data_IF_318333188859
#
_entry.id   IF_318333188859
#
_cell.length_a   1.000
_cell.length_b   1.000
_cell.length_c   1.000
_cell.angle_alpha   90.00
_cell.angle_beta   90.00
_cell.angle_gamma   90.00
#
_symmetry.space_group_name_H-M   'P 1'
#
loop_
_entity.id
_entity.type
_entity.pdbx_description
1 polymer ?
#
# COMPACT_ATOMS: atom_id res chain seq x y z
N UNK A 1 -11.01 25.53 -9.03
CA UNK A 1 -12.08 24.90 -8.02
C UNK A 1 -12.48 23.57 -8.38
N UNK A 2 -11.74 22.37 -8.69
CA UNK A 2 -12.03 21.33 -8.71
C UNK A 2 -11.19 20.52 -7.30
N UNK A 3 -9.85 20.99 -6.77
CA UNK A 3 -9.88 20.27 -5.49
C UNK A 3 -10.37 19.85 -4.02
N UNK A 4 -11.76 20.48 -4.16
CA UNK A 4 -12.23 20.13 -2.84
C UNK A 4 -13.39 19.46 -3.04
N UNK A 5 -13.61 19.01 -4.98
CA UNK A 5 -14.85 18.06 -4.33
C UNK A 5 -14.43 16.41 -4.33
N UNK A 6 -13.26 16.35 -4.86
CA UNK A 6 -12.85 14.90 -5.22
C UNK A 6 -12.33 14.01 -3.64
N UNK A 7 -11.59 15.19 -2.57
CA UNK A 7 -11.20 15.06 -1.14
C UNK A 7 -12.40 14.57 -0.67
N UNK A 8 -13.48 15.60 -0.68
CA UNK A 8 -15.10 15.29 -0.27
C UNK A 8 -15.89 13.97 -0.61
N UNK A 9 -15.48 13.70 -1.47
CA UNK A 9 -16.21 12.35 -2.16
C UNK A 9 -15.49 10.56 -1.31
N UNK A 10 -13.81 11.24 -1.45
CA UNK A 10 -13.36 9.55 -1.01
C UNK A 10 -13.47 9.59 0.44
N UNK A 11 -13.32 11.22 1.37
CA UNK A 11 -13.46 10.85 2.42
C UNK A 11 -14.90 10.72 2.48
N UNK A 12 -15.84 11.32 2.37
CA UNK A 12 -17.15 11.10 2.54
C UNK A 12 -17.42 9.45 2.82
N UNK A 13 -16.87 8.65 1.91
CA UNK A 13 -17.43 7.35 2.13
C UNK A 13 -16.86 6.45 2.97
N UNK A 14 -15.78 7.23 3.81
CA UNK A 14 -15.26 7.05 5.54
C UNK A 14 -15.50 7.66 6.29
N UNK A 15 -16.74 8.67 5.88
CA UNK A 15 -16.98 9.57 6.74
C UNK A 15 -18.32 8.70 7.66
N UNK A 16 -19.34 8.30 6.84
CA UNK A 16 -20.97 7.87 6.96
C UNK A 16 -20.00 6.59 8.15
N UNK A 17 -18.89 5.96 8.64
CA UNK A 17 -18.66 5.09 9.89
C UNK A 17 -18.78 5.59 10.80
N UNK A 18 -18.45 7.34 11.39
CA UNK A 18 -17.99 7.78 11.89
C UNK A 18 -18.65 8.59 13.11
N UNK A 19 -19.70 8.01 12.67
CA UNK A 19 -20.92 8.61 14.45
C UNK A 19 -20.62 7.59 14.85
N UNK A 20 -19.60 8.08 16.28
CA UNK A 20 -18.90 8.07 17.58
C UNK A 20 -19.86 7.04 18.69
N UNK A 21 -20.12 6.06 19.01
CA UNK A 21 -20.31 5.84 20.65
C UNK A 21 -18.97 5.57 21.33
N UNK A 22 -18.78 5.98 22.02
CA UNK A 22 -18.21 5.17 23.37
C UNK A 22 -18.43 5.81 24.68
N UNK A 23 -18.50 4.56 26.04
CA UNK A 23 -18.05 3.21 26.07
C UNK A 23 -19.69 2.51 26.85
N UNK A 24 -19.86 1.07 26.34
CA UNK A 24 -20.80 0.37 26.93
C UNK A 24 -19.88 -0.77 27.38
N UNK A 25 -19.95 -1.68 28.42
CA UNK A 25 -19.16 -2.92 29.04
C UNK A 25 -20.17 -4.13 28.20
N UNK A 26 -19.84 -4.22 27.14
CA UNK A 26 -20.43 -5.42 26.04
C UNK A 26 -19.35 -5.73 25.43
N UNK A 27 -18.73 -7.07 25.91
CA UNK A 27 -17.39 -7.08 25.15
C UNK A 27 -18.26 -8.05 24.08
N UNK A 28 -18.62 -7.74 22.43
CA UNK A 28 -18.48 -8.29 21.09
C UNK A 28 -18.28 -7.11 20.43
N UNK A 29 -19.14 -5.91 19.91
CA UNK A 29 -19.13 -4.99 18.81
C UNK A 29 -17.56 -4.40 19.18
N UNK A 30 -17.07 -4.01 20.06
CA UNK A 30 -14.87 -3.52 20.27
C UNK A 30 -14.04 -4.72 19.40
N UNK A 31 -14.74 -5.46 20.03
CA UNK A 31 -13.79 -6.92 19.69
C UNK A 31 -13.68 -7.28 18.07
N UNK A 32 -14.73 -6.83 17.13
CA UNK A 32 -15.30 -7.14 16.04
C UNK A 32 -14.41 -5.29 15.07
N UNK A 33 -14.45 -4.59 15.31
CA UNK A 33 -14.18 -3.06 14.97
C UNK A 33 -12.63 -2.86 14.88
N UNK A 34 -11.88 -3.42 15.84
CA UNK A 34 -10.66 -3.59 15.91
C UNK A 34 -10.07 -4.61 15.25
N UNK A 35 -10.84 -5.79 15.53
CA UNK A 35 -10.52 -6.71 14.34
C UNK A 35 -10.42 -6.45 12.68
N UNK A 36 -11.17 -5.64 12.52
CA UNK A 36 -11.71 -5.42 10.68
C UNK A 36 -10.48 -4.39 10.47
N UNK A 37 -10.30 -3.38 11.73
CA UNK A 37 -9.41 -2.26 11.70
C UNK A 37 -8.00 -2.70 11.24
N UNK A 38 -7.98 -3.90 12.47
CA UNK A 38 -6.05 -4.49 12.25
C UNK A 38 -6.28 -5.23 10.97
N UNK A 39 -6.99 -6.08 10.51
CA UNK A 39 -6.91 -6.80 9.20
C UNK A 39 -7.07 -5.80 7.78
N UNK A 40 -7.56 -4.72 8.43
CA UNK A 40 -7.83 -3.93 6.66
C UNK A 40 -6.26 -2.98 6.83
N UNK A 41 -5.78 -2.48 8.08
CA UNK A 41 -4.07 -1.89 8.20
C UNK A 41 -3.12 -2.60 7.87
N UNK A 42 -3.00 -3.96 8.60
CA UNK A 42 -2.10 -4.75 7.90
C UNK A 42 -2.09 -5.48 6.86
N UNK A 43 -3.20 -5.20 5.82
CA UNK A 43 -3.40 -5.53 4.91
C UNK A 43 -2.92 -4.55 3.11
N UNK A 44 -3.55 -3.29 4.14
CA UNK A 44 -2.80 -2.50 3.44
C UNK A 44 -1.24 -2.25 3.60
N UNK A 45 -0.42 -1.94 4.43
CA UNK A 45 1.09 -2.33 5.19
C UNK A 45 1.09 -3.72 3.95
N UNK A 46 0.92 -4.46 4.21
CA UNK A 46 1.35 -5.93 2.95
C UNK A 46 1.36 -5.41 1.43
N UNK A 47 0.08 -4.17 1.43
CA UNK A 47 0.65 -4.02 -0.44
C UNK A 47 1.52 -3.22 -0.30
N UNK A 48 2.05 -2.52 -0.08
CA UNK A 48 2.98 -0.90 0.17
C UNK A 48 4.57 -1.88 0.43
N UNK A 49 4.60 -2.62 1.14
CA UNK A 49 5.47 -3.00 1.93
C UNK A 49 6.31 -4.42 0.97
N UNK A 50 4.96 -5.64 0.49
CA UNK A 50 5.24 -6.91 0.25
C UNK A 50 5.83 -8.06 1.27
N UNK A 51 5.83 -7.36 2.79
CA UNK A 51 5.67 -8.25 4.09
C UNK A 51 4.74 -7.78 5.23
N UNK A 52 4.52 -8.77 6.08
CA UNK A 52 3.67 -8.51 7.31
C UNK A 52 4.87 -7.75 8.34
N UNK A 53 3.84 -6.27 8.59
CA UNK A 53 4.37 -5.79 9.65
C UNK A 53 4.73 -6.58 11.04
N UNK A 54 5.79 -5.91 11.90
CA UNK A 54 5.35 -6.16 12.93
C UNK A 54 4.89 -5.22 14.10
N UNK A 55 4.44 -4.78 15.03
CA UNK A 55 3.67 -3.97 15.77
C UNK A 55 3.89 -2.76 15.91
N UNK A 56 5.68 -2.52 15.79
CA UNK A 56 6.35 -1.12 15.65
C UNK A 56 6.01 -0.86 14.04
N UNK A 57 6.55 -1.45 13.29
CA UNK A 57 5.83 -0.91 11.93
C UNK A 57 4.82 -0.68 11.48
N UNK A 58 3.72 -1.55 11.80
CA UNK A 58 2.54 -0.87 11.98
C UNK A 58 1.95 0.22 12.63
N UNK A 59 2.42 0.62 13.62
CA UNK A 59 2.24 1.95 14.27
C UNK A 59 2.94 3.03 13.60
N UNK A 60 3.89 3.06 13.16
CA UNK A 60 4.67 3.99 12.89
C UNK A 60 3.80 3.81 11.06
N UNK A 61 3.13 3.25 10.46
CA UNK A 61 2.20 3.41 9.40
C UNK A 61 1.52 4.21 9.44
N UNK A 62 0.67 3.69 10.57
CA UNK A 62 -0.32 4.15 10.93
C UNK A 62 -0.11 5.89 11.37
N UNK A 63 0.77 5.86 12.02
CA UNK A 63 1.05 7.34 12.48
C UNK A 63 1.49 8.16 11.42
N UNK A 64 2.31 7.91 10.67
CA UNK A 64 2.98 8.54 8.79
C UNK A 64 1.81 8.83 8.00
N UNK A 65 0.77 8.17 8.08
CA UNK A 65 -0.58 8.25 7.11
C UNK A 65 -1.08 9.30 8.07
N UNK A 66 -1.74 9.69 9.33
CA UNK A 66 -2.29 10.44 10.21
C UNK A 66 -1.31 11.69 10.01
N UNK A 67 -0.20 11.97 10.46
CA UNK A 67 0.63 13.01 9.92
C UNK A 67 0.64 13.55 8.47
N UNK A 68 0.69 12.72 7.70
CA UNK A 68 0.55 13.51 6.21
C UNK A 68 -0.26 13.82 5.98
N UNK A 69 -1.71 13.52 6.59
CA UNK A 69 -2.95 14.35 6.16
C UNK A 69 -2.87 14.99 6.99
N UNK A 70 -1.94 15.89 7.71
CA UNK A 70 -1.96 16.71 8.40
C UNK A 70 -0.61 17.57 8.07
N UNK A 71 -0.37 17.58 7.00
CA UNK A 71 0.72 17.86 6.53
C UNK A 71 1.77 18.15 7.18
N UNK A 72 1.72 17.09 7.87
CA UNK A 72 3.44 16.84 8.72
C UNK A 72 3.59 17.80 9.46
N UNK A 73 2.34 17.93 9.99
CA UNK A 73 2.30 19.53 11.20
C UNK A 73 3.16 18.90 12.78
N UNK A 74 2.51 17.66 12.90
CA UNK A 74 2.81 17.35 14.71
C UNK A 74 4.16 16.38 14.32
N UNK A 75 4.81 16.87 16.15
CA UNK A 75 6.17 16.05 16.33
C UNK A 75 5.78 14.63 16.49
N UNK A 76 5.41 14.64 17.34
CA UNK A 76 4.55 13.13 17.59
C UNK A 76 2.57 12.59 17.68
N UNK A 77 2.33 11.46 17.82
CA UNK A 77 1.07 11.24 17.82
C UNK A 77 0.55 12.11 19.28
N UNK A 78 1.12 11.88 20.34
CA UNK A 78 0.56 12.50 21.43
C UNK A 78 0.83 14.00 21.15
N UNK A 79 1.06 14.93 20.58
CA UNK A 79 0.92 16.24 20.03
C UNK A 79 -0.36 16.27 19.41
N UNK A 80 -0.17 15.46 18.30
CA UNK A 80 -1.37 15.29 17.48
C UNK A 80 -2.93 14.71 18.62
N UNK A 81 -3.15 13.96 19.08
CA UNK A 81 -3.89 14.43 20.58
C UNK A 81 -4.39 15.10 21.02
N UNK A 82 -3.49 15.87 21.38
CA UNK A 82 -3.59 17.32 22.20
C UNK A 82 -4.26 18.33 21.37
N UNK A 83 -4.04 18.67 19.96
CA UNK A 83 -4.47 19.49 19.24
C UNK A 83 -5.91 19.43 19.00
N UNK A 84 -6.26 20.40 18.75
CA UNK A 84 -7.87 21.03 18.41
C UNK A 84 -8.43 20.83 17.00
N UNK A 85 -7.26 21.61 16.29
CA UNK A 85 -7.25 21.92 14.40
C UNK A 85 -6.75 20.28 13.82
N UNK A 86 -7.37 19.18 14.38
CA UNK A 86 -7.15 17.88 13.46
C UNK A 86 -8.10 17.44 12.20
N UNK A 87 -7.59 17.03 11.48
CA UNK A 87 -7.89 16.14 10.31
C UNK A 87 -7.77 14.97 10.79
N UNK A 88 -9.19 14.31 11.46
CA UNK A 88 -8.82 12.43 11.50
C UNK A 88 -9.15 12.16 10.31
N UNK A 89 -8.32 10.69 10.45
CA UNK A 89 -8.38 9.76 9.09
C UNK A 89 -8.85 8.26 9.31
N UNK A 90 -9.63 8.31 10.57
CA UNK A 90 -10.49 6.97 10.62
C UNK A 90 -9.30 5.89 11.22
N UNK A 91 -7.72 6.38 11.77
CA UNK A 91 -7.09 5.56 11.73
C UNK A 91 -6.29 5.20 13.02
N UNK A 92 -6.45 6.89 13.98
CA UNK A 92 -6.26 7.22 15.28
C UNK A 92 -6.28 5.98 16.53
N UNK A 93 -7.56 5.57 16.46
CA UNK A 93 -7.91 4.52 17.13
C UNK A 93 -7.22 3.05 17.32
N UNK A 94 -7.03 2.69 16.07
CA UNK A 94 -6.29 1.21 16.14
C UNK A 94 -4.96 2.16 16.51
N UNK A 95 -3.82 3.37 15.79
CA UNK A 95 -2.84 3.35 16.75
C UNK A 95 -3.23 3.65 17.74
N UNK A 96 -4.18 4.46 18.72
CA UNK A 96 -3.94 4.61 20.13
C UNK A 96 -4.34 2.96 20.89
N UNK A 97 -4.78 1.89 20.33
CA UNK A 97 -5.04 1.02 21.04
C UNK A 97 -3.65 0.11 20.93
N UNK A 98 -2.80 -0.01 19.86
CA UNK A 98 -1.53 -0.29 19.24
C UNK A 98 -0.84 -0.19 20.43
N UNK A 99 -0.59 1.58 20.90
CA UNK A 99 -0.08 2.11 22.01
C UNK A 99 -0.61 1.45 22.96
N UNK A 100 -1.17 1.60 23.57
CA UNK A 100 -1.94 1.44 24.78
C UNK A 100 -1.48 -0.17 25.43
N UNK A 101 -2.05 -1.00 24.24
CA UNK A 101 -1.79 -2.36 24.28
C UNK A 101 -0.53 -3.22 23.78
N UNK A 102 0.81 -2.20 24.24
CA UNK A 102 1.83 -2.36 22.89
C UNK A 102 2.48 -3.74 24.13
N UNK A 103 2.27 -4.53 24.99
CA UNK A 103 2.91 -5.41 25.85
C UNK A 103 1.93 -6.67 26.36
N UNK A 104 0.75 -6.23 25.40
CA UNK A 104 -0.66 -7.37 25.36
C UNK A 104 -0.40 -8.32 24.01
N UNK A 105 -0.29 -7.02 22.97
CA UNK A 105 0.01 -7.67 21.20
C UNK A 105 1.16 -7.79 20.86
N UNK A 106 1.45 -9.13 19.90
CA UNK A 106 2.68 -9.30 19.12
C UNK A 106 2.05 -10.11 18.11
N UNK A 107 3.18 -9.98 16.99
CA UNK A 107 2.96 -10.82 15.72
C UNK A 107 3.76 -11.48 15.58
N UNK A 108 3.27 -12.55 15.33
CA UNK A 108 4.43 -14.00 14.78
C UNK A 108 4.05 -14.37 13.37
N UNK A 109 5.33 -14.25 12.55
CA UNK A 109 5.24 -14.36 11.63
C UNK A 109 5.81 -15.70 10.71
N UNK A 110 4.94 -16.33 10.55
CA UNK A 110 5.25 -18.08 10.02
C UNK A 110 5.01 -18.91 8.91
N UNK A 111 5.77 -18.78 7.85
CA UNK A 111 5.08 -19.78 6.95
C UNK A 111 4.14 -19.11 5.96
N UNK A 112 4.41 -17.66 5.18
CA UNK A 112 3.67 -16.45 4.41
C UNK A 112 2.61 -16.44 5.05
N UNK A 113 2.69 -16.40 6.17
CA UNK A 113 1.33 -16.36 7.77
C UNK A 113 2.10 -14.96 8.84
N UNK A 114 0.72 -14.75 9.08
CA UNK A 114 1.13 -13.48 10.48
C UNK A 114 -0.24 -14.35 11.22
N UNK A 115 0.24 -14.86 12.68
CA UNK A 115 -0.19 -14.86 13.92
C UNK A 115 -0.47 -13.36 14.80
N UNK A 116 -1.13 -13.38 15.36
CA UNK A 116 -1.46 -12.08 15.96
C UNK A 116 -1.78 -12.72 17.32
N UNK A 117 -1.08 -12.25 18.48
CA UNK A 117 -1.45 -13.00 19.58
C UNK A 117 -2.09 -11.53 20.81
N UNK A 118 -2.57 -12.11 21.72
CA UNK A 118 -3.69 -11.23 22.61
C UNK A 118 -3.18 -11.74 23.68
N UNK A 119 -2.51 -11.22 24.88
CA UNK A 119 -2.10 -11.64 25.93
C UNK A 119 -1.57 -13.12 26.20
N UNK A 120 -0.72 -13.20 25.10
CA UNK A 120 -0.23 -14.47 24.91
C UNK A 120 -1.25 -16.12 24.62
N UNK A 121 -2.09 -15.14 23.93
CA UNK A 121 -3.06 -16.19 23.02
C UNK A 121 -3.38 -16.32 21.57
N UNK A 122 -3.13 -16.89 20.78
CA UNK A 122 -3.29 -16.23 19.46
C UNK A 122 -5.10 -16.44 19.35
N UNK A 123 -4.73 -14.81 18.97
CA UNK A 123 -6.26 -14.55 18.31
C UNK A 123 -6.67 -14.50 17.09
N UNK A 124 -6.05 -14.50 16.29
CA UNK A 124 -6.28 -14.54 14.87
C UNK A 124 -5.11 -14.31 13.63
N UNK A 125 -5.50 -14.84 12.90
CA UNK A 125 -3.79 -15.07 11.67
C UNK A 125 -4.62 -14.83 10.09
N UNK A 126 -3.49 -13.93 9.80
CA UNK A 126 -3.72 -13.36 8.73
C UNK A 126 -3.03 -14.29 7.39
N UNK A 127 -3.24 -14.73 6.47
CA UNK A 127 -2.63 -15.27 5.49
C UNK A 127 -3.15 -14.57 3.86
N UNK A 128 -2.11 -13.88 3.02
CA UNK A 128 -2.41 -12.87 2.04
C UNK A 128 -2.25 -13.59 0.71
N UNK A 129 -2.79 -13.79 -0.09
CA UNK A 129 -2.22 -14.72 -1.53
C UNK A 129 -2.13 -12.92 -2.16
N UNK A 130 -1.31 -12.76 -2.44
CA UNK A 130 -0.60 -11.68 -3.41
C UNK A 130 -1.22 -12.05 -5.44
N UNK A 131 -1.09 -13.15 -5.53
CA UNK A 131 -1.50 -13.48 -6.84
C UNK A 131 -3.09 -12.85 -6.88
N UNK A 132 -4.25 -13.33 -5.61
CA UNK A 132 -5.13 -13.19 -5.49
C UNK A 132 -5.69 -11.66 -5.33
N UNK A 133 -5.10 -10.88 -4.56
CA UNK A 133 -4.91 -9.67 -4.21
C UNK A 133 -5.01 -8.44 -5.75
N UNK A 134 -4.02 -8.96 -6.24
CA UNK A 134 -3.58 -8.64 -7.74
C UNK A 134 -4.66 -8.68 -8.64
N UNK A 135 -5.16 -9.56 -8.71
CA UNK A 135 -6.40 -10.23 -9.87
C UNK A 135 -7.83 -9.34 -9.35
N UNK A 136 -8.04 -9.56 -7.58
CA UNK A 136 -8.98 -8.66 -7.58
C UNK A 136 -9.16 -7.19 -7.52
N UNK A 137 -7.94 -6.43 -7.25
CA UNK A 137 -7.81 -4.79 -7.40
C UNK A 137 -6.30 -4.75 -8.15
N UNK A 138 -5.70 -4.53 -9.01
CA UNK A 138 -4.70 -4.37 -9.13
C UNK A 138 -4.22 -3.02 -9.13
N UNK A 139 -5.50 -1.48 -8.99
CA UNK A 139 -4.75 -0.31 -9.16
C UNK A 139 -4.28 -0.28 -7.60
N UNK A 140 -4.65 -1.28 -6.76
CA UNK A 140 -4.39 -0.46 -5.02
C UNK A 140 -2.90 -0.43 -4.77
N UNK A 141 -2.34 -1.15 -5.47
CA UNK A 141 -0.89 -1.95 -5.78
C UNK A 141 0.50 -0.57 -6.04
N UNK A 142 -0.60 0.53 -6.72
CA UNK A 142 0.46 2.11 -6.88
C UNK A 142 1.30 2.32 -5.95
N UNK A 143 2.43 2.37 -5.57
CA UNK A 143 3.15 3.32 -4.60
C UNK A 143 4.49 3.91 -5.14
N UNK A 144 4.42 5.04 -4.60
CA UNK A 144 5.85 5.69 -4.81
C UNK A 144 6.83 5.52 -3.81
N UNK A 145 7.89 5.74 -3.84
CA UNK A 145 8.84 5.57 -2.13
C UNK A 145 10.17 6.69 -2.46
N UNK A 146 10.14 7.01 -1.37
CA UNK A 146 11.30 8.19 -1.66
C UNK A 146 12.43 7.26 -1.28
N UNK A 147 14.20 8.28 -1.01
CA UNK A 147 15.23 7.48 -1.14
C UNK A 147 15.65 7.00 0.35
N UNK A 148 14.60 7.03 1.53
CA UNK A 148 14.52 6.34 2.95
C UNK A 148 13.43 5.47 2.65
N UNK A 149 13.12 5.19 1.60
CA UNK A 149 12.04 3.87 1.99
C UNK A 149 10.77 4.37 1.87
N UNK A 150 9.79 5.76 2.55
CA UNK A 150 8.76 6.44 3.13
C UNK A 150 7.49 5.96 1.93
N UNK A 151 6.82 5.55 2.16
CA UNK A 151 5.77 5.12 0.71
C UNK A 151 4.46 5.69 1.01
N UNK A 152 4.59 6.61 0.09
CA UNK A 152 3.01 7.82 0.05
C UNK A 152 2.53 7.00 -1.15
N UNK A 153 0.67 7.61 -1.45
CA UNK A 153 -0.02 7.42 -2.50
C UNK A 153 0.26 8.63 -3.06
N UNK A 154 0.07 9.31 -3.97
CA UNK A 154 -0.40 10.37 -4.57
C UNK A 154 -0.97 10.09 -5.88
N UNK A 155 -2.45 10.65 -5.77
CA UNK A 155 -3.14 10.66 -6.76
C UNK A 155 -2.67 11.00 -7.99
N UNK A 156 -2.37 12.57 -8.40
CA UNK A 156 -1.73 12.89 -9.76
C UNK A 156 -0.44 12.16 -9.91
N UNK A 157 0.64 11.39 -9.06
CA UNK A 157 1.38 10.98 -10.15
C UNK A 157 0.82 9.52 -10.37
N UNK A 158 -0.20 8.84 -9.77
CA UNK A 158 -0.67 7.72 -9.81
C UNK A 158 -1.31 7.77 -11.41
N UNK A 159 -1.64 8.82 -12.21
CA UNK A 159 -2.59 9.62 -13.35
C UNK A 159 -1.50 9.69 -14.10
N UNK A 160 -0.55 10.97 -13.86
CA UNK A 160 0.32 11.23 -14.86
C UNK A 160 1.20 9.56 -15.47
N UNK A 161 1.71 8.50 -14.38
CA UNK A 161 2.44 7.73 -14.20
C UNK A 161 1.22 6.44 -15.59
N UNK A 162 0.34 6.28 -15.54
CA UNK A 162 -0.83 6.17 -16.52
C UNK A 162 -0.33 6.26 -17.28
N UNK A 163 -0.33 7.78 -17.51
CA UNK A 163 -0.71 8.01 -19.59
C UNK A 163 0.69 7.31 -19.92
N UNK A 164 1.86 7.90 -19.19
CA UNK A 164 3.14 7.67 -19.19
C UNK A 164 3.30 6.19 -19.66
N UNK A 165 2.91 4.98 -19.15
CA UNK A 165 2.98 3.66 -19.19
C UNK A 165 2.22 3.17 -20.33
N UNK A 166 0.68 4.30 -20.72
CA UNK A 166 -0.22 3.74 -21.45
C UNK A 166 0.69 4.06 -22.96
N UNK A 167 1.02 5.21 -23.13
CA UNK A 167 2.15 5.74 -24.24
C UNK A 167 2.94 5.00 -24.96
N UNK A 168 4.28 4.87 -23.81
CA UNK A 168 5.10 3.85 -23.75
C UNK A 168 4.56 1.97 -24.49
N UNK A 169 3.46 1.45 -24.16
CA UNK A 169 3.18 0.40 -23.73
C UNK A 169 2.34 0.56 -25.81
N UNK A 170 1.66 1.39 -26.21
CA UNK A 170 1.27 1.61 -27.44
C UNK A 170 1.85 1.57 -28.63
N UNK A 171 3.19 2.42 -28.00
CA UNK A 171 4.24 2.59 -29.22
C UNK A 171 5.25 1.28 -29.34
N UNK A 172 5.74 0.44 -28.11
CA UNK A 172 6.52 -0.75 -28.15
C UNK A 172 5.97 -2.10 -27.84
N UNK A 173 4.52 -1.69 -27.26
CA UNK A 173 4.03 -4.09 -27.41
C UNK A 173 3.07 -4.34 -29.14
N UNK A 174 4.16 -4.47 -29.58
CA UNK A 174 3.24 -5.11 -31.31
C UNK A 174 2.30 -5.80 -30.80
N UNK A 175 1.42 -5.36 -31.96
CA UNK A 175 0.10 -6.42 -32.58
C UNK A 175 0.63 -8.16 -32.37
N UNK A 176 1.85 -8.08 -32.90
CA UNK A 176 1.89 -9.87 -33.12
C UNK A 176 2.40 -10.37 -31.40
N UNK A 177 2.54 -9.38 -30.31
CA UNK A 177 3.11 -9.57 -29.19
C UNK A 177 1.45 -9.66 -28.49
N UNK A 178 0.44 -8.82 -28.92
CA UNK A 178 -0.69 -8.49 -28.70
C UNK A 178 -1.80 -9.77 -28.64
N UNK A 179 -1.39 -10.83 -29.63
CA UNK A 179 -1.58 -12.33 -29.50
C UNK A 179 -1.31 -13.15 -28.65
N UNK A 180 -0.27 -12.76 -27.91
CA UNK A 180 0.51 -13.80 -26.97
C UNK A 180 -0.68 -13.44 -25.85
N UNK A 181 -0.70 -14.42 -24.49
CA UNK A 181 -1.25 -14.54 -23.48
C UNK A 181 -0.44 -13.58 -22.55
N UNK A 182 -1.55 -12.11 -22.15
CA UNK A 182 -0.97 -11.40 -20.73
C UNK A 182 -0.92 -12.18 -19.96
N UNK A 183 -0.46 -11.62 -18.50
CA UNK A 183 -0.96 -11.96 -17.48
C UNK A 183 -0.59 -10.68 -16.62
N UNK A 184 -0.66 -10.66 -15.32
CA UNK A 184 -0.63 -9.71 -14.81
C UNK A 184 0.75 -9.84 -13.92
N UNK A 185 1.17 -8.45 -13.42
CA UNK A 185 2.26 -8.62 -12.38
C UNK A 185 2.65 -8.01 -12.13
N UNK A 186 3.60 -8.07 -10.79
CA UNK A 186 3.67 -6.90 -9.73
C UNK A 186 5.27 -6.45 -9.93
N UNK A 187 5.36 -5.16 -10.49
CA UNK A 187 7.17 -4.67 -10.17
C UNK A 187 7.13 -3.39 -9.04
N UNK A 188 8.27 -3.74 -9.13
CA UNK A 188 9.16 -2.36 -8.62
C UNK A 188 10.26 -1.81 -9.64
N UNK A 189 10.21 -0.80 -9.63
CA UNK A 189 11.07 -0.33 -10.43
C UNK A 189 12.05 0.75 -9.38
N UNK A 190 13.03 0.51 -9.33
CA UNK A 190 14.36 1.76 -8.47
C UNK A 190 15.24 2.23 -9.73
N UNK A 191 15.15 3.19 -9.49
CA UNK A 191 16.30 4.26 -10.27
C UNK A 191 17.60 3.59 -10.45
N UNK A 192 17.85 3.20 -9.19
CA UNK A 192 19.62 2.71 -9.58
C UNK A 192 19.64 1.14 -9.66
N UNK A 193 18.85 0.65 -9.53
CA UNK A 193 18.53 -1.42 -9.53
C UNK A 193 17.69 -1.55 -10.87
N UNK A 194 16.67 -0.86 -11.52
CA UNK A 194 16.07 -1.16 -12.21
C UNK A 194 14.82 -2.29 -12.04
N UNK A 195 14.16 -2.97 -12.94
CA UNK A 195 12.97 -3.45 -12.61
C UNK A 195 13.57 -4.62 -11.50
N UNK A 196 11.98 -5.25 -10.66
CA UNK A 196 12.16 -6.47 -9.90
C UNK A 196 10.51 -6.65 -10.26
N UNK A 197 10.48 -8.33 -10.07
CA UNK A 197 9.16 -8.87 -10.20
C UNK A 197 9.17 -9.39 -8.66
N UNK A 198 7.82 -9.43 -8.41
CA UNK A 198 7.35 -9.84 -7.20
C UNK A 198 6.09 -10.69 -6.87
N UNK A 199 5.30 -10.82 -8.45
CA UNK A 199 4.52 -11.44 -8.71
C UNK A 199 3.84 -11.63 -10.50
N UNK A 200 4.51 -12.89 -11.07
CA UNK A 200 3.75 -14.21 -10.57
C UNK A 200 5.29 -14.95 -9.58
N UNK A 201 5.55 -15.48 -8.57
CA UNK A 201 6.51 -15.81 -7.68
C UNK A 201 7.31 -17.07 -8.64
N UNK A 202 8.38 -16.90 -8.41
CA UNK A 202 9.77 -18.05 -8.90
C UNK A 202 10.03 -17.63 -10.52
N UNK A 203 9.81 -16.50 -10.76
CA UNK A 203 9.48 -15.77 -12.10
C UNK A 203 10.65 -15.07 -12.23
N UNK A 204 11.19 -15.02 -13.69
CA UNK A 204 12.13 -13.61 -14.04
C UNK A 204 11.48 -12.93 -15.06
N UNK A 205 11.49 -11.66 -15.01
CA UNK A 205 11.70 -10.59 -16.10
C UNK A 205 12.57 -10.88 -16.95
N UNK A 206 12.35 -10.83 -18.25
CA UNK A 206 13.38 -10.69 -18.70
C UNK A 206 13.19 -9.39 -19.59
N UNK A 207 14.41 -9.16 -19.98
CA UNK A 207 14.59 -7.33 -20.36
C UNK A 207 13.50 -7.34 -22.01
N UNK A 208 13.42 -6.08 -22.33
CA UNK A 208 12.83 -5.65 -23.60
C UNK A 208 12.40 -4.61 -23.58
N UNK A 209 12.28 -4.55 -24.94
CA UNK A 209 12.23 -2.66 -25.60
C UNK A 209 11.06 -2.24 -25.09
N UNK A 210 10.22 -2.49 -25.03
CA UNK A 210 9.22 -2.04 -23.65
C UNK A 210 9.62 -1.86 -22.38
N UNK A 211 10.14 -2.72 -21.64
CA UNK A 211 10.66 -2.52 -20.17
C UNK A 211 11.73 -1.54 -20.58
N UNK A 212 12.47 -1.59 -21.26
CA UNK A 212 13.16 -0.63 -21.53
C UNK A 212 13.10 0.98 -21.30
N UNK A 213 12.44 1.01 -22.16
CA UNK A 213 11.68 2.36 -23.00
C UNK A 213 10.75 3.32 -21.67
N UNK A 214 10.16 2.35 -20.64
CA UNK A 214 9.24 2.50 -19.63
C UNK A 214 10.05 2.86 -18.41
N UNK A 215 11.66 2.03 -18.23
CA UNK A 215 12.59 2.36 -16.89
C UNK A 215 12.83 3.84 -17.41
N UNK A 216 13.32 3.97 -19.02
CA UNK A 216 14.10 5.77 -19.11
C UNK A 216 13.34 6.60 -18.83
N UNK A 217 11.48 6.42 -19.12
CA UNK A 217 10.46 7.45 -18.74
C UNK A 217 10.19 7.41 -17.45
N UNK A 218 10.14 6.32 -16.79
CA UNK A 218 10.74 6.55 -14.99
C UNK A 218 11.73 7.11 -14.35
N UNK A 219 13.01 6.94 -14.97
CA UNK A 219 13.96 7.39 -14.44
C UNK A 219 13.74 9.45 -14.31
N UNK A 220 13.25 9.86 -15.19
CA UNK A 220 12.83 11.39 -15.52
C UNK A 220 12.01 11.61 -14.66
N UNK A 221 10.43 10.97 -14.70
CA UNK A 221 9.16 11.01 -14.17
C UNK A 221 9.86 10.82 -12.38
N UNK A 222 10.42 10.02 -12.00
CA UNK A 222 10.59 9.57 -10.41
C UNK A 222 11.66 10.53 -9.74
N UNK A 223 12.81 11.27 -10.89
CA UNK A 223 13.90 11.89 -10.49
C UNK A 223 13.04 13.54 -10.46
N UNK A 224 12.08 14.04 -11.10
CA UNK A 224 11.37 15.69 -10.75
C UNK A 224 10.68 15.68 -10.17
N UNK A 225 10.57 14.30 -8.84
CA UNK A 225 9.29 13.95 -8.06
C UNK A 225 10.54 13.87 -6.54
N UNK A 226 11.64 13.44 -6.61
CA UNK A 226 12.41 13.40 -5.29
C UNK A 226 11.73 11.84 -5.29
N UNK A 227 11.86 10.59 -6.25
CA UNK A 227 11.20 9.88 -5.47
C UNK A 227 12.32 9.00 -6.50
N UNK A 228 12.50 7.86 -5.61
CA UNK A 228 13.45 6.81 -5.55
C UNK A 228 12.75 5.45 -6.57
N UNK A 229 11.67 5.24 -6.17
CA UNK A 229 10.88 3.77 -6.26
C UNK A 229 9.28 4.08 -6.37
N UNK A 230 9.50 3.17 -7.60
CA UNK A 230 7.75 2.80 -8.09
C UNK A 230 7.02 1.35 -7.62
N UNK A 231 6.42 1.06 -7.07
CA UNK A 231 5.71 -0.40 -7.08
C UNK A 231 4.17 0.42 -8.07
N UNK A 232 4.18 -0.86 -9.01
CA UNK A 232 3.03 -1.10 -9.85
C UNK A 232 2.45 -2.58 -10.37
N UNK A 233 1.67 -2.61 -10.37
CA UNK A 233 0.85 -3.97 -11.42
C UNK A 233 0.98 -3.50 -13.02
N UNK A 234 1.00 -4.10 -13.42
CA UNK A 234 1.46 -4.15 -15.41
C UNK A 234 1.02 -5.90 -15.86
N UNK A 235 -0.08 -5.65 -17.04
CA UNK A 235 0.33 -6.81 -17.86
C UNK A 235 1.14 -6.92 -18.42
N UNK A 236 2.12 -7.96 -19.05
CA UNK A 236 3.21 -8.40 -19.95
C UNK A 236 2.76 -9.56 -21.13
N UNK A 237 3.06 -9.68 -21.67
CA UNK A 237 3.07 -11.05 -22.41
C UNK A 237 3.82 -11.82 -21.59
N UNK A 238 2.99 -13.29 -21.66
CA UNK A 238 3.54 -14.75 -21.27
C UNK A 238 5.38 -15.03 -21.64
N UNK A 239 5.69 -14.24 -22.51
CA UNK A 239 6.92 -14.85 -23.29
C UNK A 239 8.33 -13.97 -22.83
N UNK A 240 7.54 -12.90 -21.87
CA UNK A 240 8.60 -12.03 -20.97
C UNK A 240 8.54 -12.73 -19.95
N UNK A 241 7.93 -13.76 -19.22
CA UNK A 241 8.58 -14.50 -18.19
C UNK A 241 9.48 -15.63 -18.49
N UNK A 242 10.39 -16.10 -17.49
CA UNK A 242 11.02 -17.29 -17.61
C UNK A 242 10.97 -18.13 -16.18
N UNK A 243 10.81 -19.55 -16.07
CA UNK A 243 10.92 -19.82 -14.89
C UNK A 243 12.46 -19.69 -14.30
N UNK A 244 12.21 -19.86 -12.86
CA UNK A 244 13.65 -19.56 -12.26
C UNK A 244 14.31 -21.13 -11.66
#
# INVERSE_FOLDING_TARGET
MKRFLVYAITGLFLVIYSCKSLPSEGGNSIDYDFKFDLYSHVKWYYRANLKYPSVEELKNFCWKMIDDANDNTFSSFSDFEKSINKKRTGREDLLQYLSMHKDDISFEIKNESMDVFWKGKKWMKFKFDLCEMIKKKSSLFTYFYNSSGYCSKDFDYEEEFYIIRKEIRDKYVTDTMQRSKFQPCLLRYDRDRGYQLYSPSKSRIKQSIYLNKLGCALDTFLLNRDIQMIQFVTKLPEDYFSKE
#
